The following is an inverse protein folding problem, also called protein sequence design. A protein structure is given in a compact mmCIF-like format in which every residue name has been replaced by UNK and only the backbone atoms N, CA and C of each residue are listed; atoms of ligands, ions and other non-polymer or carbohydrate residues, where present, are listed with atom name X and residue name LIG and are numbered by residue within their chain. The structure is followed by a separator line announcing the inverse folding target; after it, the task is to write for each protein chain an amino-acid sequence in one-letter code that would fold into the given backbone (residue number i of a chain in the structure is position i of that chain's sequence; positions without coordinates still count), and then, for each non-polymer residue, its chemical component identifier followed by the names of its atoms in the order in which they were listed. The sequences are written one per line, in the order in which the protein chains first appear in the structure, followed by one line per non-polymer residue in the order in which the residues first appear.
data_IF_472635662048
#
_entry.id   IF_472635662048
#
_cell.length_a   1.000
_cell.length_b   1.000
_cell.length_c   1.000
_cell.angle_alpha   90.00
_cell.angle_beta   90.00
_cell.angle_gamma   90.00
#
_symmetry.space_group_name_H-M   'P 1'
#
loop_
_entity.id
_entity.type
_entity.pdbx_description
1 polymer ?
#
# COMPACT_ATOMS: atom_id res chain seq x y z
N UNK A 1 13.89 9.14 -1.05
CA UNK A 1 13.06 9.98 -2.06
C UNK A 1 13.13 9.19 -2.95
N UNK A 2 14.02 9.90 -4.26
CA UNK A 2 14.57 9.49 -5.51
C UNK A 2 14.49 7.66 -5.52
N UNK A 3 15.47 7.17 -4.55
CA UNK A 3 15.69 5.47 -4.84
C UNK A 3 14.58 4.84 -3.95
N UNK A 4 13.55 5.50 -3.58
CA UNK A 4 12.96 4.82 -2.95
C UNK A 4 11.35 4.41 -4.09
N UNK A 5 10.78 5.24 -4.60
CA UNK A 5 10.33 5.78 -5.81
C UNK A 5 10.68 5.18 -7.12
N UNK A 6 11.93 5.13 -7.45
CA UNK A 6 12.43 4.71 -7.87
C UNK A 6 12.87 2.79 -8.33
N UNK A 7 13.02 2.68 -6.81
CA UNK A 7 12.52 0.98 -6.72
C UNK A 7 10.91 0.74 -6.99
N UNK A 8 10.06 1.11 -6.40
CA UNK A 8 8.73 1.10 -6.66
C UNK A 8 8.27 1.10 -8.17
N UNK A 9 8.57 2.37 -9.22
CA UNK A 9 8.59 2.82 -10.38
C UNK A 9 9.51 1.54 -10.94
N UNK A 10 10.52 0.64 -10.84
CA UNK A 10 10.75 -0.68 -11.34
C UNK A 10 9.87 -1.45 -11.04
N UNK A 11 9.79 -1.68 -9.63
CA UNK A 11 8.95 -2.84 -9.21
C UNK A 11 7.60 -3.22 -10.05
N UNK A 12 6.90 -1.88 -10.42
CA UNK A 12 5.64 -1.67 -10.75
C UNK A 12 5.95 -2.08 -12.21
N UNK A 13 6.89 -1.22 -13.09
CA UNK A 13 6.81 -1.68 -14.17
C UNK A 13 7.61 -2.98 -14.76
N UNK A 14 8.00 -3.31 -13.91
CA UNK A 14 8.50 -4.76 -13.67
C UNK A 14 6.84 -6.32 -13.49
N UNK A 15 6.49 -5.22 -12.96
CA UNK A 15 5.08 -6.32 -12.14
C UNK A 15 3.79 -5.85 -13.31
N UNK A 16 4.14 -4.85 -14.32
CA UNK A 16 3.45 -4.50 -15.70
C UNK A 16 3.52 -5.55 -16.77
N UNK A 17 5.17 -5.71 -16.82
CA UNK A 17 5.80 -6.11 -17.64
C UNK A 17 5.32 -7.81 -17.75
N UNK A 18 5.61 -8.19 -16.68
CA UNK A 18 5.75 -10.12 -16.23
C UNK A 18 4.26 -9.94 -16.13
N UNK A 19 3.12 -9.10 -15.96
CA UNK A 19 2.08 -8.90 -15.91
C UNK A 19 1.05 -9.37 -17.19
N UNK A 20 1.66 -8.48 -17.98
CA UNK A 20 1.40 -8.37 -19.10
C UNK A 20 1.79 -9.70 -20.08
N UNK A 21 2.67 -10.12 -20.07
CA UNK A 21 3.60 -11.44 -21.15
C UNK A 21 3.86 -12.51 -20.40
N UNK A 22 3.66 -13.26 -18.99
CA UNK A 22 3.83 -14.37 -18.28
C UNK A 22 2.59 -15.04 -18.51
N UNK A 23 2.09 -15.73 -19.25
CA UNK A 23 0.82 -16.45 -19.02
C UNK A 23 1.00 -17.79 -17.77
N UNK A 24 1.58 -17.95 -17.04
CA UNK A 24 1.81 -18.65 -15.58
C UNK A 24 1.27 -17.63 -14.79
N UNK A 25 1.21 -16.77 -14.83
CA UNK A 25 0.43 -15.54 -13.85
C UNK A 25 -1.36 -15.30 -14.27
N UNK A 26 -1.68 -15.07 -15.62
CA UNK A 26 -2.58 -14.20 -15.62
C UNK A 26 -3.62 -15.54 -16.02
N UNK A 27 -3.07 -16.95 -16.52
CA UNK A 27 -4.23 -17.68 -17.29
C UNK A 27 -4.15 -17.42 -18.61
N UNK A 28 -5.63 -17.77 -18.69
CA UNK A 28 -6.08 -17.68 -19.96
C UNK A 28 -6.56 -16.41 -20.61
N UNK A 29 -6.85 -15.63 -19.74
CA UNK A 29 -6.84 -14.21 -19.35
C UNK A 29 -6.01 -13.57 -20.45
N UNK A 30 -4.90 -13.29 -20.07
CA UNK A 30 -3.72 -13.09 -20.33
C UNK A 30 -3.04 -13.49 -21.98
N UNK A 31 -3.02 -14.33 -22.10
CA UNK A 31 -3.28 -15.51 -23.47
C UNK A 31 -3.59 -15.07 -24.08
N UNK A 32 -5.00 -14.48 -24.01
CA UNK A 32 -6.04 -14.38 -25.07
C UNK A 32 -5.92 -12.37 -25.55
N UNK A 33 -5.47 -12.20 -24.61
CA UNK A 33 -5.13 -10.38 -24.44
C UNK A 33 -4.09 -10.42 -25.89
N UNK A 34 -3.16 -10.75 -25.74
CA UNK A 34 -2.10 -10.79 -26.55
C UNK A 34 -1.95 -11.25 -28.05
N UNK A 35 -3.54 -12.27 -28.23
CA UNK A 35 -3.80 -12.65 -29.69
C UNK A 35 -3.83 -11.48 -30.93
N UNK A 36 -3.39 -11.50 -31.74
CA UNK A 36 -3.45 -11.13 -32.75
C UNK A 36 -4.83 -10.06 -33.28
N UNK A 37 -5.76 -10.70 -32.43
CA UNK A 37 -7.53 -10.12 -33.05
C UNK A 37 -8.07 -9.62 -31.68
N UNK A 38 -7.18 -9.71 -30.43
CA UNK A 38 -7.25 -8.63 -29.82
C UNK A 38 -6.09 -7.26 -29.24
N UNK A 39 -5.38 -6.92 -30.48
CA UNK A 39 -3.95 -6.48 -30.31
C UNK A 39 -4.65 -5.04 -29.78
N UNK A 40 -5.45 -4.41 -30.35
CA UNK A 40 -5.94 -3.22 -30.06
C UNK A 40 -6.32 -2.47 -29.14
N UNK A 41 -7.23 -3.67 -27.87
CA UNK A 41 -7.26 -3.79 -26.66
C UNK A 41 -6.21 -3.89 -25.82
N UNK A 42 -5.69 -4.47 -25.90
CA UNK A 42 -3.97 -5.03 -25.15
C UNK A 42 -3.47 -3.46 -25.42
N UNK A 43 -2.87 -2.91 -26.67
CA UNK A 43 -2.36 -1.66 -26.30
C UNK A 43 -2.68 -0.15 -26.01
N UNK A 44 -4.38 -0.48 -25.92
CA UNK A 44 -5.34 0.29 -24.95
C UNK A 44 -5.32 0.23 -23.40
N UNK A 45 -5.12 -0.99 -23.49
CA UNK A 45 -5.13 -1.23 -21.87
C UNK A 45 -4.04 -0.98 -21.03
N UNK A 46 -2.66 -1.64 -21.84
CA UNK A 46 -1.58 -1.18 -21.48
C UNK A 46 -1.40 0.19 -21.30
N UNK A 47 -1.52 0.69 -22.43
CA UNK A 47 -1.54 2.74 -22.03
C UNK A 47 -2.04 3.17 -20.82
N UNK A 48 -3.39 2.64 -20.96
CA UNK A 48 -4.16 3.37 -19.88
C UNK A 48 -3.38 2.84 -18.37
N UNK A 49 -2.96 1.89 -18.07
CA UNK A 49 -2.40 1.28 -16.76
C UNK A 49 -0.77 1.99 -16.66
N UNK A 50 -0.36 2.25 -17.87
CA UNK A 50 1.21 2.84 -17.82
C UNK A 50 0.69 4.73 -17.53
N UNK A 51 -0.28 5.17 -18.05
CA UNK A 51 -0.97 6.69 -17.31
C UNK A 51 -1.54 6.30 -15.73
N UNK A 52 -1.51 5.77 -15.49
CA UNK A 52 -2.32 5.26 -14.78
C UNK A 52 -1.21 5.30 -13.33
N UNK A 53 -0.16 4.54 -13.57
CA UNK A 53 0.73 4.45 -12.78
C UNK A 53 1.59 5.51 -12.60
N UNK A 54 2.14 5.89 -13.82
CA UNK A 54 2.65 7.35 -14.14
C UNK A 54 2.08 8.41 -13.21
N UNK A 55 0.54 8.38 -13.13
CA UNK A 55 -0.36 9.90 -12.66
C UNK A 55 0.16 9.39 -10.96
N UNK A 56 -0.18 8.13 -10.43
CA UNK A 56 -0.05 8.19 -9.00
C UNK A 56 1.17 8.04 -8.45
N UNK A 57 2.28 7.76 -9.80
CA UNK A 57 3.93 8.21 -8.97
C UNK A 57 4.01 9.51 -9.09
N UNK A 58 3.74 10.18 -9.86
CA UNK A 58 3.68 11.79 -9.33
C UNK A 58 3.28 12.33 -8.80
N UNK A 59 2.04 11.73 -8.43
CA UNK A 59 1.21 12.50 -7.11
C UNK A 59 2.10 11.49 -5.68
N UNK A 60 2.20 10.92 -5.92
CA UNK A 60 3.31 9.79 -4.79
C UNK A 60 4.39 11.27 -4.28
N UNK A 61 4.81 11.65 -5.94
CA UNK A 61 6.45 12.56 -5.86
C UNK A 61 6.16 13.59 -5.32
N UNK A 62 5.09 14.15 -5.91
CA UNK A 62 4.32 15.87 -5.23
C UNK A 62 4.06 15.72 -4.01
N UNK A 63 3.35 14.32 -3.46
CA UNK A 63 3.16 14.87 -1.68
C UNK A 63 4.12 14.85 -0.94
N UNK A 64 5.38 13.95 -1.66
CA UNK A 64 6.70 13.91 -0.92
C UNK A 64 7.35 15.50 -0.77
N UNK A 65 7.07 15.77 -2.16
CA UNK A 65 8.02 17.49 -1.96
C UNK A 65 6.80 18.36 -1.00
N UNK A 66 5.83 17.95 -0.92
CA UNK A 66 4.90 18.75 0.25
C UNK A 66 5.02 18.82 1.60
N UNK A 67 4.81 17.29 1.81
CA UNK A 67 4.77 16.99 3.25
C UNK A 67 6.08 16.26 3.36
N UNK A 68 6.77 16.25 3.87
CA UNK A 68 8.00 15.51 4.72
C UNK A 68 7.37 13.53 4.32
N UNK A 69 6.59 12.84 3.42
CA UNK A 69 6.38 11.96 3.33
C UNK A 69 6.62 10.63 4.22
N UNK A 70 8.46 10.94 3.49
CA UNK A 70 9.13 9.53 4.85
C UNK A 70 8.20 10.19 6.26
N UNK A 71 8.19 11.29 6.95
CA UNK A 71 8.37 11.37 8.16
C UNK A 71 7.55 11.03 8.63
N UNK A 72 6.16 11.48 7.92
CA UNK A 72 4.67 10.89 8.02
C UNK A 72 4.42 9.67 7.69
N UNK A 73 4.66 8.71 6.98
CA UNK A 73 5.03 7.06 6.80
C UNK A 73 5.80 6.38 7.86
N UNK A 74 6.69 7.18 8.01
CA UNK A 74 7.61 6.47 9.50
C UNK A 74 6.71 6.73 11.02
N UNK A 75 6.06 8.39 11.31
CA UNK A 75 4.81 8.27 12.35
C UNK A 75 3.75 7.05 12.27
N UNK A 76 3.27 6.81 10.91
CA UNK A 76 2.17 5.93 10.35
C UNK A 76 2.50 4.41 10.90
N UNK A 77 3.81 4.16 10.79
CA UNK A 77 4.29 2.89 10.90
C UNK A 77 4.55 2.55 12.16
N UNK A 78 5.02 3.87 12.93
CA UNK A 78 5.12 3.57 14.38
C UNK A 78 3.65 3.46 15.37
N UNK A 79 2.77 4.66 14.99
CA UNK A 79 1.61 4.46 15.42
C UNK A 79 1.02 3.17 15.25
N UNK A 80 0.73 2.39 14.46
CA UNK A 80 0.09 1.38 13.69
C UNK A 80 0.71 0.11 14.25
N UNK A 81 2.28 0.27 13.90
CA UNK A 81 3.01 -0.97 14.87
C UNK A 81 3.06 -0.60 16.60
N UNK A 82 3.02 0.43 16.90
CA UNK A 82 2.76 0.51 18.30
C UNK A 82 0.77 0.04 18.98
N UNK A 83 -0.26 0.58 18.01
CA UNK A 83 -2.01 -0.26 18.19
C UNK A 83 -1.85 -1.76 17.73
N UNK A 84 -0.35 -2.26 17.06
CA UNK A 84 -0.78 -3.71 16.88
C UNK A 84 0.07 -4.51 17.98
N UNK A 85 0.46 -3.77 19.06
CA UNK A 85 1.19 -4.10 20.22
C UNK A 85 0.56 -4.29 21.31
N UNK A 86 -0.53 -3.03 21.15
CA UNK A 86 -0.91 -2.64 22.53
C UNK A 86 -2.38 -3.00 22.25
N UNK A 87 -3.10 -3.09 21.52
CA UNK A 87 -4.24 -3.83 21.25
C UNK A 87 -4.42 -5.29 21.96
N UNK A 88 -3.99 -5.88 21.84
CA UNK A 88 -4.21 -7.64 22.28
C UNK A 88 -4.28 -7.30 24.03
N UNK A 89 -3.02 -6.61 24.34
CA UNK A 89 -3.66 -6.22 25.44
C UNK A 89 -4.63 -5.79 25.95
N UNK A 90 -4.99 -4.55 25.41
CA UNK A 90 -6.11 -3.59 25.94
C UNK A 90 -7.40 -4.34 25.94
N UNK A 91 -7.61 -4.99 25.01
CA UNK A 91 -8.70 -5.89 24.93
C UNK A 91 -8.79 -7.23 25.62
N UNK A 92 -7.76 -7.79 26.02
CA UNK A 92 -7.82 -8.78 26.87
C UNK A 92 -7.92 -8.40 28.49
N UNK A 93 -7.31 -6.90 28.56
CA UNK A 93 -8.10 -6.35 29.76
C UNK A 93 -9.28 -5.83 29.59
N UNK A 94 -9.84 -5.52 28.76
CA UNK A 94 -11.31 -4.78 28.65
C UNK A 94 -12.38 -6.66 28.77
N UNK A 95 -11.78 -7.61 28.50
CA UNK A 95 -12.40 -9.08 28.48
C UNK A 95 -12.49 -9.25 29.40
N UNK A 96 -11.04 -9.26 30.46
CA UNK A 96 -10.84 -10.25 31.43
C UNK A 96 -11.24 -9.34 32.87
N UNK A 97 -10.70 -7.72 32.54
CA UNK A 97 -10.75 -7.09 33.96
C UNK A 97 -12.16 -5.46 33.66
N UNK A 98 -12.81 -5.59 32.33
CA UNK A 98 -13.78 -4.33 32.14
C UNK A 98 -12.91 -3.11 31.74
N UNK A 99 -12.15 -3.37 31.84
CA UNK A 99 -11.27 -1.76 32.04
C UNK A 99 -9.74 -1.78 30.27
N UNK A 100 -10.03 -0.41 29.34
CA UNK A 100 -9.25 -0.38 28.57
C UNK A 100 -7.74 0.15 28.74
N UNK A 101 -7.70 0.87 30.19
CA UNK A 101 -6.32 1.30 30.44
C UNK A 101 -5.87 0.65 31.54
N UNK A 102 -4.23 0.31 31.84
CA UNK A 102 -4.14 -0.61 32.78
C UNK A 102 -4.04 0.43 33.79
N UNK A 103 -3.94 1.70 34.02
CA UNK A 103 -3.57 2.23 35.09
C UNK A 103 -4.68 2.70 35.98
N UNK A 104 -4.85 2.81 37.18
CA UNK A 104 -6.32 2.96 37.89
C UNK A 104 -6.38 3.90 37.84
N UNK A 105 -7.48 4.51 37.63
CA UNK A 105 -7.66 6.11 38.07
C UNK A 105 -7.87 6.52 39.65
N UNK A 106 -7.24 7.19 39.58
CA UNK A 106 -6.93 7.63 41.41
C UNK A 106 -7.98 8.50 41.38
N UNK A 107 -9.44 7.69 42.52
CA UNK A 107 -10.06 9.04 42.80
C UNK A 107 -9.45 9.93 43.86
N UNK A 108 -9.62 10.76 43.38
CA UNK A 108 -9.25 12.33 44.37
C UNK A 108 -10.09 12.16 45.28
N UNK A 109 -9.72 12.16 46.51
CA UNK A 109 -10.24 12.18 47.69
C UNK A 109 -10.79 13.61 47.87
N UNK A 110 -12.43 13.48 47.80
CA UNK A 110 -13.08 15.28 48.49
C UNK A 110 -12.47 15.31 49.90
#
# INVERSE_FOLDING_TARGET
MFEFLFVIGIVLAFYGYSAMKNPNVWGDQGRDEIKPENWNGYVVHNGQFMMYAGFFLAALAALDVIFDFAGWLYILILLGGLAMIFYPLAHWMHEKEGKWWPWPKHKKKK
#
